data_IF_397863047217
#
_entry.id   IF_397863047217
#
_cell.length_a   1.000
_cell.length_b   1.000
_cell.length_c   1.000
_cell.angle_alpha   90.00
_cell.angle_beta   90.00
_cell.angle_gamma   90.00
#
_symmetry.space_group_name_H-M   'P 1'
#
loop_
_entity.id
_entity.type
_entity.pdbx_description
1 polymer ?
#
# COMPACT_ATOMS: atom_id res chain seq x y z
N UNK A 1 -19.03 12.33 -9.16
CA UNK A 1 -18.21 11.03 -8.22
C UNK A 1 -17.84 12.44 -7.78
N UNK A 2 -17.42 11.89 -6.05
CA UNK A 2 -16.86 12.52 -5.44
C UNK A 2 -15.31 12.10 -5.09
N UNK A 3 -14.17 12.56 -4.81
CA UNK A 3 -12.71 12.28 -4.38
C UNK A 3 -12.66 11.91 -3.48
N UNK A 4 -11.58 10.96 -3.24
CA UNK A 4 -11.30 10.31 -2.33
C UNK A 4 -10.09 9.78 -1.84
N UNK A 5 -9.03 9.99 -1.06
CA UNK A 5 -7.49 10.07 -0.81
C UNK A 5 -7.46 9.57 0.60
N UNK A 6 -6.93 8.36 0.45
CA UNK A 6 -6.67 7.81 1.73
C UNK A 6 -5.29 8.34 1.75
N UNK A 7 -4.65 8.43 3.02
CA UNK A 7 -3.35 8.54 3.65
C UNK A 7 -2.56 7.36 4.43
N UNK A 8 -1.41 7.67 4.07
CA UNK A 8 -0.64 6.53 4.92
C UNK A 8 0.41 7.34 5.73
N UNK A 9 1.00 6.29 6.57
CA UNK A 9 1.72 6.66 7.88
C UNK A 9 2.85 7.77 6.87
N UNK A 10 3.44 7.56 6.05
CA UNK A 10 4.54 8.56 5.19
C UNK A 10 3.63 9.87 5.13
N UNK A 11 2.86 9.52 4.75
CA UNK A 11 1.89 11.58 4.41
C UNK A 11 1.72 12.09 5.42
N UNK A 12 1.34 11.53 6.53
CA UNK A 12 0.67 12.37 7.70
C UNK A 12 2.43 12.64 8.28
N UNK A 13 3.26 11.68 8.18
CA UNK A 13 4.58 12.45 8.39
C UNK A 13 5.12 13.37 7.96
N UNK A 14 5.01 13.48 6.90
CA UNK A 14 5.83 14.52 5.62
C UNK A 14 4.69 15.72 5.50
N UNK A 15 3.65 15.87 6.74
CA UNK A 15 2.67 17.11 6.68
C UNK A 15 2.00 17.35 5.58
N UNK A 16 1.31 16.39 4.99
CA UNK A 16 0.44 16.30 4.18
C UNK A 16 -0.92 17.41 4.63
N UNK A 17 -1.38 18.47 3.58
CA UNK A 17 -2.24 19.27 4.41
C UNK A 17 -3.95 18.69 3.20
N UNK A 18 -4.50 18.71 4.30
CA UNK A 18 -6.13 17.81 3.80
C UNK A 18 -6.96 18.81 3.53
N UNK A 19 -6.65 20.24 3.40
CA UNK A 19 -7.09 22.01 3.23
C UNK A 19 -6.65 22.32 1.79
N UNK A 20 -5.69 21.52 1.51
CA UNK A 20 -5.32 22.10 0.01
C UNK A 20 -6.26 21.43 -1.43
N UNK A 21 -6.74 20.47 -0.74
CA UNK A 21 -7.23 19.15 -1.69
C UNK A 21 -9.01 19.06 -1.55
N UNK A 22 -9.46 19.51 -2.39
CA UNK A 22 -11.13 19.42 -2.16
C UNK A 22 -11.78 17.52 -2.74
N UNK A 23 -10.98 16.92 -2.05
CA UNK A 23 -11.29 15.87 -1.22
C UNK A 23 -11.55 15.32 -0.09
N UNK A 24 -12.49 13.68 -0.11
CA UNK A 24 -13.10 13.79 1.31
C UNK A 24 -11.46 12.30 1.85
N UNK A 25 -10.93 12.88 3.15
CA UNK A 25 -10.14 12.28 3.31
C UNK A 25 -9.73 11.39 4.65
N UNK A 26 -9.37 9.79 4.30
CA UNK A 26 -9.16 8.83 5.01
C UNK A 26 -8.40 8.43 5.32
N UNK A 27 -7.85 7.40 6.70
CA UNK A 27 -6.94 6.85 7.02
C UNK A 27 -7.53 5.88 7.83
N UNK A 28 -6.39 4.82 8.10
CA UNK A 28 -6.83 3.06 8.80
C UNK A 28 -6.69 3.06 10.32
N UNK A 29 -7.15 2.32 10.74
CA UNK A 29 -7.05 2.18 12.44
C UNK A 29 -5.28 2.10 12.72
N UNK A 30 -4.75 1.24 11.68
CA UNK A 30 -3.01 0.25 11.85
C UNK A 30 -2.64 1.77 12.12
N UNK A 31 -2.62 2.36 10.62
CA UNK A 31 -1.85 3.72 10.43
C UNK A 31 -1.95 4.86 11.44
N UNK A 32 -2.90 5.14 12.13
CA UNK A 32 -2.69 5.85 13.43
C UNK A 32 -2.31 5.23 14.86
N UNK A 33 -2.17 3.66 14.76
CA UNK A 33 -1.09 3.14 15.70
C UNK A 33 -0.13 2.93 15.34
N UNK A 34 0.49 3.31 14.17
CA UNK A 34 2.05 3.09 14.16
C UNK A 34 2.76 4.72 14.50
N UNK A 35 1.70 5.73 14.84
CA UNK A 35 2.77 7.17 15.19
C UNK A 35 2.71 6.85 16.60
N UNK A 36 3.59 7.18 16.92
CA UNK A 36 3.89 6.87 18.75
C UNK A 36 2.96 8.41 19.22
N UNK A 37 2.67 8.07 20.44
CA UNK A 37 1.80 8.62 21.06
C UNK A 37 2.54 10.35 21.87
N UNK A 38 3.41 10.25 21.93
CA UNK A 38 4.90 11.30 21.92
C UNK A 38 5.12 12.62 20.98
N UNK A 39 4.45 12.03 19.82
CA UNK A 39 5.26 12.35 18.38
C UNK A 39 3.97 13.53 18.22
N UNK A 40 4.95 14.79 17.67
CA UNK A 40 3.73 15.90 17.73
C UNK A 40 3.07 15.88 16.21
N UNK A 41 3.21 14.85 15.74
CA UNK A 41 2.41 14.20 14.05
C UNK A 41 1.57 13.67 14.84
N UNK A 42 1.13 12.76 15.88
CA UNK A 42 0.03 12.31 16.36
C UNK A 42 -0.61 13.40 16.78
N UNK A 43 -0.46 14.41 17.29
CA UNK A 43 -1.18 15.41 18.12
C UNK A 43 -2.04 16.38 16.59
N UNK A 44 -1.06 16.39 15.70
CA UNK A 44 -1.49 17.06 14.66
C UNK A 44 -2.89 15.87 13.57
N UNK A 45 -2.74 14.38 13.72
CA UNK A 45 -3.56 13.53 13.31
C UNK A 45 -4.76 13.26 13.89
N UNK A 46 -5.03 13.49 15.47
CA UNK A 46 -5.48 13.71 15.99
C UNK A 46 -6.60 14.96 15.84
N UNK A 47 -6.03 16.27 16.37
CA UNK A 47 -6.48 17.28 15.96
C UNK A 47 -7.36 17.15 14.01
N UNK A 48 -6.62 16.66 13.28
CA UNK A 48 -7.30 16.71 12.09
C UNK A 48 -8.66 15.69 11.62
N UNK A 49 -8.58 14.45 12.56
CA UNK A 49 -9.65 13.60 12.88
C UNK A 49 -10.69 14.26 13.79
N UNK A 50 -10.56 14.92 15.18
CA UNK A 50 -11.37 15.55 15.40
C UNK A 50 -12.34 16.75 15.15
N UNK A 51 -11.44 17.52 14.09
CA UNK A 51 -11.93 18.81 13.14
C UNK A 51 -12.71 17.75 11.87
N UNK A 52 -12.59 16.74 11.80
CA UNK A 52 -13.77 16.16 10.42
C UNK A 52 -12.97 16.09 9.30
N UNK A 53 -11.56 16.75 9.09
CA UNK A 53 -10.54 16.55 8.26
C UNK A 53 -10.24 15.23 7.74
N UNK A 54 -9.91 14.50 8.64
CA UNK A 54 -9.59 13.17 8.27
C UNK A 54 -10.52 11.83 9.05
N UNK A 55 -11.54 11.02 7.90
CA UNK A 55 -11.93 9.88 8.45
C UNK A 55 -11.19 9.01 8.78
N UNK A 56 -11.46 8.39 10.22
CA UNK A 56 -10.48 7.02 10.06
C UNK A 56 -11.33 5.76 10.14
N UNK A 57 -11.10 4.98 9.24
CA UNK A 57 -12.47 3.54 8.79
C UNK A 57 -11.81 2.60 8.19
N UNK A 58 -11.98 1.40 9.09
CA UNK A 58 -11.70 -0.47 8.72
C UNK A 58 -12.35 -0.46 7.03
N UNK A 59 -11.59 -1.20 6.22
CA UNK A 59 -12.34 -1.64 5.67
C UNK A 59 -13.28 -2.74 6.05
N UNK A 60 -14.17 -3.37 4.94
CA UNK A 60 -14.72 -4.66 5.58
C UNK A 60 -13.64 -5.91 4.65
N UNK A 61 -14.11 -6.95 5.35
CA UNK A 61 -13.59 -8.30 5.42
C UNK A 61 -13.47 -8.73 3.81
N UNK A 62 -14.36 -8.47 2.70
CA UNK A 62 -14.40 -8.81 1.68
C UNK A 62 -13.07 -7.90 0.93
N UNK A 63 -13.08 -6.41 1.20
CA UNK A 63 -11.83 -5.74 0.73
C UNK A 63 -10.59 -6.20 1.21
N UNK A 64 -10.52 -6.58 2.30
CA UNK A 64 -9.09 -7.14 2.72
C UNK A 64 -8.58 -8.28 2.21
N UNK A 65 -9.48 -9.23 2.44
CA UNK A 65 -9.64 -10.49 1.66
C UNK A 65 -8.60 -10.28 0.01
N UNK A 66 -9.52 -9.96 -0.79
CA UNK A 66 -9.35 -9.53 -2.34
C UNK A 66 -8.37 -9.15 -2.65
N UNK A 67 -7.65 -7.57 -1.20
CA UNK A 67 -6.24 -7.21 -1.74
C UNK A 67 -5.18 -7.86 -1.30
N UNK A 68 -5.57 -8.68 -0.08
CA UNK A 68 -4.47 -9.60 0.08
C UNK A 68 -3.64 -10.64 -1.21
N UNK A 69 -5.32 -11.24 -1.52
CA UNK A 69 -4.99 -11.66 -2.67
C UNK A 69 -3.95 -11.34 -3.90
N UNK A 70 -4.29 -9.90 -4.04
CA UNK A 70 -3.58 -9.19 -5.50
C UNK A 70 -2.42 -8.75 -4.61
N UNK A 71 -1.86 -8.61 -3.47
CA UNK A 71 -0.63 -8.56 -3.00
C UNK A 71 0.47 -9.46 -3.11
N UNK A 72 -0.30 -10.95 -2.69
CA UNK A 72 0.50 -12.37 -3.08
C UNK A 72 0.96 -12.38 -4.28
N UNK A 73 -0.30 -11.91 -5.34
CA UNK A 73 -0.18 -12.59 -7.07
C UNK A 73 0.70 -11.84 -7.60
N UNK A 74 1.32 -10.35 -6.87
CA UNK A 74 2.23 -9.40 -7.04
C UNK A 74 3.37 -9.95 -6.43
N UNK A 75 3.54 -10.40 -5.57
CA UNK A 75 4.91 -10.50 -4.57
C UNK A 75 5.23 -9.79 -3.59
N UNK A 76 4.54 -9.06 -3.51
CA UNK A 76 4.55 -8.04 -2.80
C UNK A 76 4.66 -8.26 -1.08
N UNK A 77 3.97 -9.30 -0.73
CA UNK A 77 3.61 -9.78 0.41
C UNK A 77 4.74 -9.76 1.57
N UNK A 78 6.19 -9.55 1.80
CA UNK A 78 7.25 -9.18 2.19
C UNK A 78 7.18 -8.04 2.53
N UNK A 79 6.79 -7.51 1.49
CA UNK A 79 7.24 -5.88 1.34
C UNK A 79 6.46 -4.87 2.05
N UNK A 80 5.06 -5.30 2.22
CA UNK A 80 3.68 -4.70 2.48
C UNK A 80 3.55 -4.98 4.30
N UNK A 81 3.49 -3.90 4.93
CA UNK A 81 3.17 -4.10 6.45
C UNK A 81 1.53 -4.45 6.46
N UNK A 82 0.86 -4.50 7.52
CA UNK A 82 -0.13 -4.98 7.82
C UNK A 82 -1.22 -4.18 7.70
N UNK A 83 -0.61 -2.70 8.07
CA UNK A 83 -0.76 -1.13 7.61
C UNK A 83 -1.56 -0.73 6.40
N UNK A 84 -0.24 -0.95 5.35
CA UNK A 84 -0.26 -0.87 3.94
C UNK A 84 -0.84 -1.79 3.54
N UNK A 85 -1.69 -3.12 3.93
CA UNK A 85 -2.22 -3.81 2.88
C UNK A 85 -4.27 -3.54 3.64
N UNK A 86 -4.15 -3.09 4.72
CA UNK A 86 -5.41 -2.41 5.46
C UNK A 86 -5.76 -0.73 4.42
N UNK A 87 -4.61 0.00 4.36
CA UNK A 87 -5.10 0.83 3.70
C UNK A 87 -5.42 0.75 2.25
N UNK A 88 -4.48 -0.33 1.50
CA UNK A 88 -4.83 -0.51 0.31
C UNK A 88 -6.66 -0.84 0.16
N UNK A 89 -7.24 -1.59 1.28
CA UNK A 89 -7.79 -2.32 1.18
C UNK A 89 -8.76 -1.20 1.33
N UNK A 90 -9.00 -0.55 2.14
CA UNK A 90 -9.93 0.62 2.34
C UNK A 90 -10.00 1.44 0.62
N UNK A 91 -8.87 2.27 0.17
CA UNK A 91 -8.68 2.59 -0.81
C UNK A 91 -9.25 1.67 -1.95
N UNK A 92 -9.33 0.23 -2.41
CA UNK A 92 -10.29 -0.41 -2.96
C UNK A 92 -11.57 -0.72 -2.99
N UNK A 93 -11.98 -0.28 -1.83
CA UNK A 93 -13.44 -0.12 -0.68
C UNK A 93 -13.73 1.02 -1.52
N UNK A 94 -13.44 2.55 -1.12
CA UNK A 94 -13.89 3.35 -1.65
C UNK A 94 -14.07 3.35 -3.16
N UNK A 95 -13.10 2.49 -3.73
CA UNK A 95 -13.36 2.85 -5.52
C UNK A 95 -14.66 1.91 -5.60
N UNK A 96 -14.76 0.80 -4.87
CA UNK A 96 -15.76 0.06 -5.06
C UNK A 96 -17.27 0.86 -4.74
N UNK A 97 -17.32 1.86 -4.04
CA UNK A 97 -18.39 2.63 -3.47
C UNK A 97 -18.56 3.84 -4.15
N UNK A 98 -17.78 3.98 -5.83
CA UNK A 98 -17.63 4.65 -6.54
C UNK A 98 -17.32 6.18 -6.46
N UNK A 99 -16.14 6.38 -5.48
CA UNK A 99 -15.39 7.35 -4.82
C UNK A 99 -13.86 7.19 -6.42
N UNK A 100 -13.49 8.33 -6.75
CA UNK A 100 -12.31 8.61 -7.74
C UNK A 100 -11.27 8.55 -6.14
N UNK A 101 -10.67 7.32 -6.33
CA UNK A 101 -9.89 7.16 -5.36
C UNK A 101 -8.42 6.89 -5.26
N UNK A 102 -7.28 7.73 -4.57
CA UNK A 102 -6.17 8.04 -4.35
C UNK A 102 -5.12 7.85 -3.53
N UNK A 103 -4.12 7.17 -3.53
CA UNK A 103 -3.61 6.49 -2.45
C UNK A 103 -2.67 7.88 -2.00
N UNK A 104 -1.98 8.18 -1.08
CA UNK A 104 -0.97 8.52 -0.80
C UNK A 104 0.51 8.38 -0.15
N UNK A 105 1.24 7.70 -0.88
CA UNK A 105 2.38 7.07 0.17
C UNK A 105 3.50 7.48 -1.30
N UNK A 106 4.53 7.45 -0.02
CA UNK A 106 6.30 7.29 -0.34
C UNK A 106 6.71 6.10 -1.09
N UNK A 107 5.91 4.62 -0.31
CA UNK A 107 6.59 3.45 -0.44
C UNK A 107 6.19 2.79 -1.71
N UNK A 108 7.07 2.57 -2.71
CA UNK A 108 7.06 2.04 -4.24
C UNK A 108 6.11 0.75 -4.09
N UNK A 109 6.21 0.02 -2.97
CA UNK A 109 5.19 -1.46 -2.87
C UNK A 109 3.63 -0.95 -2.78
N UNK A 110 3.40 0.33 -1.53
CA UNK A 110 2.15 0.19 -1.55
C UNK A 110 1.72 1.09 -3.51
N UNK A 111 2.67 1.98 -3.87
CA UNK A 111 1.81 2.50 -5.16
C UNK A 111 1.91 1.12 -6.30
N UNK A 112 2.75 0.50 -6.10
CA UNK A 112 2.60 -0.66 -7.07
C UNK A 112 1.40 -1.55 -7.28
N UNK A 113 1.21 -1.70 -5.67
CA UNK A 113 -0.11 -2.36 -5.67
C UNK A 113 -1.70 -1.39 -6.11
N UNK A 114 -1.59 -0.18 -5.47
CA UNK A 114 -2.07 0.66 -5.64
C UNK A 114 -3.08 0.37 -7.13
N UNK A 115 -1.77 0.69 -8.05
CA UNK A 115 -1.79 0.80 -9.26
C UNK A 115 -2.76 -0.75 -10.07
N UNK A 116 -2.19 -1.54 -9.33
CA UNK A 116 -2.87 -3.34 -10.04
C UNK A 116 -4.57 -3.06 -9.60
N UNK A 117 -4.79 -2.50 -8.41
CA UNK A 117 -6.39 -2.18 -7.48
C UNK A 117 -6.67 -1.37 -8.58
N UNK A 118 -6.15 -0.14 -9.59
CA UNK A 118 -6.79 0.83 -10.21
C UNK A 118 -6.95 1.87 -9.46
N UNK A 119 -6.20 2.10 -8.28
CA UNK A 119 -6.36 3.49 -7.67
C UNK A 119 -5.22 4.06 -7.97
N UNK A 120 -5.47 5.51 -8.25
CA UNK A 120 -4.86 6.75 -8.34
C UNK A 120 -3.46 6.52 -7.26
N UNK A 121 -2.71 7.22 -7.13
CA UNK A 121 -1.57 6.98 -6.43
C UNK A 121 -0.63 8.18 -6.89
N UNK A 122 -0.19 8.66 -5.24
CA UNK A 122 0.90 9.65 -5.55
C UNK A 122 1.85 10.22 -4.29
N UNK A 123 3.36 10.24 -4.59
CA UNK A 123 4.31 10.34 -3.61
C UNK A 123 4.12 12.09 -3.36
N UNK A 124 4.82 12.42 -1.62
CA UNK A 124 5.04 13.74 -1.21
C UNK A 124 6.71 14.18 -1.92
N UNK A 125 7.55 13.06 -1.28
CA UNK A 125 8.72 13.42 -1.49
C UNK A 125 9.28 12.64 -3.00
N UNK A 126 8.67 11.64 -2.73
CA UNK A 126 8.85 10.78 -4.33
C UNK A 126 8.17 11.33 -5.68
N UNK A 127 9.03 10.64 -6.55
CA UNK A 127 8.12 10.86 -7.84
C UNK A 127 7.22 9.60 -8.52
N UNK A 128 6.85 9.17 -7.45
CA UNK A 128 6.39 7.84 -7.86
C UNK A 128 6.65 6.70 -8.52
N UNK A 129 6.61 5.52 -8.91
CA UNK A 129 6.58 4.23 -9.50
C UNK A 129 6.04 4.69 -11.25
N UNK A 130 7.10 4.52 -11.99
CA UNK A 130 6.91 4.87 -13.74
C UNK A 130 6.42 3.56 -13.86
N UNK A 131 6.78 1.98 -13.59
CA UNK A 131 6.48 1.10 -14.29
C UNK A 131 6.02 -0.11 -12.56
N UNK A 132 4.54 -0.50 -13.28
CA UNK A 132 4.43 -1.72 -12.14
C UNK A 132 5.15 -3.07 -12.45
N UNK A 133 5.29 -3.48 -11.58
CA UNK A 133 6.06 -4.90 -11.29
C UNK A 133 5.61 -5.88 -10.39
N UNK A 134 5.98 -6.78 -11.30
CA UNK A 134 5.08 -8.63 -10.36
C UNK A 134 6.59 -9.04 -9.82
N UNK A 135 7.02 -9.30 -8.60
CA UNK A 135 8.08 -10.07 -8.34
C UNK A 135 7.63 -11.69 -8.34
N UNK A 136 8.94 -12.23 -8.20
CA UNK A 136 8.89 -13.78 -8.02
C UNK A 136 10.21 -14.04 -7.62
N UNK A 137 10.14 -15.85 -6.87
CA UNK A 137 11.09 -15.78 -5.96
C UNK A 137 11.95 -16.82 -6.93
N UNK A 138 12.96 -16.76 -6.98
CA UNK A 138 13.61 -17.82 -7.55
C UNK A 138 14.73 -17.95 -6.92
N UNK A 139 15.63 -19.41 -7.39
CA UNK A 139 16.96 -19.87 -7.06
C UNK A 139 17.60 -19.64 -7.82
N UNK A 140 19.10 -18.75 -7.85
CA UNK A 140 20.54 -18.94 -8.49
C UNK A 140 21.26 -19.53 -8.97
N UNK A 141 21.02 -21.00 -7.88
CA UNK A 141 21.66 -22.16 -8.15
C UNK A 141 21.38 -22.97 -9.01
N UNK A 142 20.31 -23.41 -8.78
CA UNK A 142 19.68 -24.41 -9.43
C UNK A 142 18.33 -24.01 -10.98
N UNK A 143 18.01 -21.96 -10.88
CA UNK A 143 17.62 -21.91 -11.77
C UNK A 143 15.89 -21.44 -11.79
N UNK A 144 15.03 -22.34 -10.59
CA UNK A 144 13.85 -22.79 -10.28
C UNK A 144 13.33 -21.48 -9.84
N UNK A 145 12.29 -21.35 -10.11
CA UNK A 145 11.25 -20.25 -9.61
C UNK A 145 10.42 -20.94 -8.71
N UNK A 146 9.61 -20.39 -7.47
CA UNK A 146 8.69 -20.17 -6.40
C UNK A 146 7.71 -19.71 -6.46
N UNK A 147 6.41 -20.04 -6.42
CA UNK A 147 4.95 -18.91 -6.67
C UNK A 147 4.99 -18.93 -4.74
N UNK A 148 5.58 -19.50 -4.27
CA UNK A 148 5.27 -19.17 -2.21
C UNK A 148 6.51 -18.64 -2.03
N UNK A 149 6.44 -17.99 -0.99
CA UNK A 149 7.67 -17.46 -0.39
C UNK A 149 7.96 -18.73 0.44
N UNK A 150 9.42 -19.32 0.28
CA UNK A 150 9.78 -20.48 1.23
C UNK A 150 10.36 -19.76 3.21
N UNK A 151 9.59 -20.33 4.10
CA UNK A 151 9.90 -19.71 5.16
C UNK A 151 11.04 -19.43 5.62
N UNK A 152 11.88 -20.42 5.33
CA UNK A 152 13.67 -20.20 5.69
C UNK A 152 14.45 -19.87 4.83
N UNK A 153 13.93 -18.81 3.25
CA UNK A 153 14.75 -18.33 2.51
C UNK A 153 15.54 -18.90 1.51
N UNK A 154 15.44 -20.20 1.71
CA UNK A 154 16.60 -20.77 1.29
C UNK A 154 16.11 -22.28 0.47
N UNK A 155 16.29 -22.40 -1.19
CA UNK A 155 16.07 -23.61 -2.24
C UNK A 155 15.93 -25.19 -1.45
N UNK A 156 14.79 -25.53 -1.84
CA UNK A 156 14.31 -26.67 -0.92
C UNK A 156 15.00 -27.72 -1.37
N UNK A 157 15.54 -27.57 -2.68
CA UNK A 157 16.24 -28.65 -4.00
C UNK A 157 17.60 -28.87 -3.72
N UNK A 158 18.15 -27.43 -3.68
CA UNK A 158 19.87 -27.42 -3.85
C UNK A 158 20.43 -26.55 -2.29
N UNK A 159 19.47 -25.76 -1.21
CA UNK A 159 20.30 -24.86 -0.36
C UNK A 159 20.72 -23.72 -0.53
N UNK A 160 20.74 -23.32 -1.62
CA UNK A 160 21.25 -21.85 -2.39
C UNK A 160 19.95 -20.86 -1.57
N UNK A 161 19.83 -19.85 -1.17
CA UNK A 161 19.89 -18.32 -0.41
C UNK A 161 18.25 -18.31 -1.62
N UNK A 162 17.57 -17.68 -1.68
CA UNK A 162 16.59 -17.60 -2.69
C UNK A 162 16.73 -15.77 -2.45
N UNK A 163 16.16 -15.77 -4.15
CA UNK A 163 16.45 -14.06 -4.07
C UNK A 163 15.07 -13.96 -4.92
N UNK A 164 14.50 -12.68 -4.65
CA UNK A 164 13.52 -11.84 -5.59
C UNK A 164 13.71 -11.36 -6.80
N UNK A 165 13.45 -11.50 -7.97
CA UNK A 165 13.48 -10.79 -9.58
C UNK A 165 12.11 -10.47 -9.89
N UNK A 166 12.30 -9.08 -10.91
CA UNK A 166 11.26 -8.74 -11.45
C UNK A 166 10.78 -9.84 -12.28
N UNK A 167 9.18 -10.71 -12.50
CA UNK A 167 9.05 -11.75 -13.46
C UNK A 167 8.02 -10.99 -14.46
N UNK A 168 7.51 -9.96 -14.45
CA UNK A 168 6.86 -8.86 -15.01
C UNK A 168 7.25 -7.35 -14.93
N UNK A 169 6.84 -6.79 -15.88
CA UNK A 169 7.11 -4.96 -15.83
C UNK A 169 6.32 -4.66 -16.94
N UNK A 170 5.79 -3.50 -16.66
CA UNK A 170 4.04 -3.43 -17.35
C UNK A 170 4.49 -1.65 -17.42
N UNK A 171 4.08 -0.97 -18.23
CA UNK A 171 3.15 0.39 -17.98
C UNK A 171 2.85 0.20 -16.95
N UNK A 172 2.11 1.76 -16.64
CA UNK A 172 1.75 1.86 -15.28
C UNK A 172 -0.12 1.90 -16.40
N UNK A 173 -0.94 1.62 -15.49
CA UNK A 173 -2.70 2.03 -16.09
C UNK A 173 -3.19 3.29 -15.85
N UNK A 174 -2.81 4.20 -16.96
CA UNK A 174 -3.38 5.29 -17.20
C UNK A 174 -5.06 5.36 -16.88
#
# INVERSE_FOLDING_TARGET
MGKAIVLDTSALIMGYETTEVEAEHYTVPSVREEIHRDDIRKLRLDNAINSGHITVRSPDPKYRGETQRVIGEMGEADALSEADAELLALGAQLKGEGWETTVVSDDYSVQNVASELGLGFKGLATQGIKRQFRWETYCPGCRRTFEDPQEDGVCPICGTDLKRRPSRKRPLRT
#
